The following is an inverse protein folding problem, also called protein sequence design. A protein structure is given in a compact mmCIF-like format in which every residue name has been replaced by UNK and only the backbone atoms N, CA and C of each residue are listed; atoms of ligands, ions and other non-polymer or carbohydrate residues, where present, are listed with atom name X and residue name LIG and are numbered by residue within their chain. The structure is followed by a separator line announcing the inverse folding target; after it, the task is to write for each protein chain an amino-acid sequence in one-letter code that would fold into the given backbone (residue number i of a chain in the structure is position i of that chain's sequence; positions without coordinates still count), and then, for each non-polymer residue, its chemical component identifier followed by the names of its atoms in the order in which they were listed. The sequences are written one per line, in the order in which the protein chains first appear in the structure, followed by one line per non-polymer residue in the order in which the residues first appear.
data_IF_978424976307
#
_entry.id   IF_978424976307
#
_cell.length_a   1.000
_cell.length_b   1.000
_cell.length_c   1.000
_cell.angle_alpha   90.00
_cell.angle_beta   90.00
_cell.angle_gamma   90.00
#
_symmetry.space_group_name_H-M   'P 1'
#
loop_
_entity.id
_entity.type
_entity.pdbx_description
1 polymer ?
#
# COMPACT_ATOMS: atom_id res chain seq x y z
N UNK A 1 18.37 1.56 -10.65
CA UNK A 1 18.48 1.00 -10.60
C UNK A 1 18.62 0.30 -8.89
N UNK A 2 17.23 -0.13 -9.01
CA UNK A 2 16.48 -0.61 -7.30
C UNK A 2 17.14 -2.12 -7.29
N UNK A 3 18.94 -2.31 -6.63
CA UNK A 3 18.77 -3.43 -6.28
C UNK A 3 18.02 -3.98 -5.50
N UNK A 4 17.47 -5.38 -5.99
CA UNK A 4 16.39 -6.08 -4.87
C UNK A 4 16.75 -6.20 -3.28
N UNK A 5 15.77 -5.58 -2.65
CA UNK A 5 16.23 -4.97 -1.23
C UNK A 5 15.75 -6.60 -0.40
N UNK A 6 14.86 -7.71 -0.92
CA UNK A 6 14.61 -8.84 -0.51
C UNK A 6 15.74 -9.73 -0.77
N UNK A 7 16.85 -9.81 -2.00
CA UNK A 7 17.86 -10.97 -1.72
C UNK A 7 19.17 -10.35 -1.04
N UNK A 8 19.38 -9.51 -0.46
CA UNK A 8 20.56 -9.17 0.00
C UNK A 8 20.21 -9.23 1.48
N UNK A 9 19.26 -8.89 2.52
CA UNK A 9 18.84 -9.17 3.42
C UNK A 9 18.78 -10.48 4.13
N UNK A 10 19.35 -11.39 4.80
CA UNK A 10 19.20 -12.10 5.69
C UNK A 10 18.10 -11.98 6.75
N UNK A 11 16.95 -11.54 6.19
CA UNK A 11 15.83 -11.34 7.48
C UNK A 11 15.79 -12.75 7.98
N UNK A 12 15.92 -12.55 9.54
CA UNK A 12 15.86 -13.90 10.35
C UNK A 12 14.15 -14.49 10.03
N UNK A 13 13.99 -15.12 9.91
CA UNK A 13 12.55 -15.77 9.70
C UNK A 13 11.71 -15.87 10.83
N UNK A 14 12.46 -16.00 12.29
CA UNK A 14 11.73 -15.32 12.77
C UNK A 14 12.68 -14.02 13.70
N UNK A 15 12.13 -13.25 14.38
CA UNK A 15 12.57 -12.17 15.37
C UNK A 15 11.93 -12.50 16.81
N UNK A 16 12.73 -12.64 17.52
CA UNK A 16 12.61 -12.84 18.67
C UNK A 16 11.67 -12.06 19.52
N UNK A 17 10.25 -13.00 19.87
CA UNK A 17 9.15 -12.50 20.67
C UNK A 17 9.37 -11.59 21.90
N UNK A 18 8.80 -10.20 22.01
CA UNK A 18 9.24 -9.63 23.13
C UNK A 18 8.31 -10.24 24.05
N UNK A 19 9.05 -10.67 25.75
CA UNK A 19 8.38 -10.73 26.40
C UNK A 19 7.12 -9.86 26.88
N UNK A 20 5.68 -10.57 27.26
CA UNK A 20 4.66 -9.77 27.81
C UNK A 20 5.08 -8.97 28.31
N UNK A 21 6.00 -9.29 29.50
CA UNK A 21 6.51 -8.73 30.99
C UNK A 21 7.08 -7.62 30.80
N UNK A 22 7.51 -7.22 29.73
CA UNK A 22 8.48 -5.45 29.35
C UNK A 22 7.23 -4.95 28.36
N UNK A 23 5.79 -5.59 28.43
CA UNK A 23 5.25 -4.73 27.34
C UNK A 23 3.95 -4.26 28.65
N UNK A 24 4.16 -3.58 29.80
CA UNK A 24 3.14 -3.17 30.88
C UNK A 24 2.06 -2.06 30.16
N UNK A 25 0.78 -2.69 29.78
CA UNK A 25 -0.08 -1.67 29.60
C UNK A 25 -0.79 -2.13 28.39
N UNK A 26 0.18 -2.50 27.53
CA UNK A 26 0.02 -2.71 25.99
C UNK A 26 -1.52 -3.66 26.18
N UNK A 27 -3.11 -3.72 25.16
CA UNK A 27 -3.63 -4.54 24.77
C UNK A 27 -3.39 -5.39 24.32
N UNK A 28 -3.57 -7.04 24.43
CA UNK A 28 -3.18 -7.97 23.74
C UNK A 28 -4.82 -8.00 23.43
N UNK A 29 -4.60 -7.93 21.80
CA UNK A 29 -6.06 -8.36 21.52
C UNK A 29 -5.86 -10.23 20.68
N UNK A 30 -7.07 -10.85 21.00
CA UNK A 30 -6.88 -11.94 19.83
C UNK A 30 -7.90 -11.97 18.03
N UNK A 31 -7.50 -12.59 17.58
CA UNK A 31 -7.93 -12.47 16.26
C UNK A 31 -9.53 -11.93 16.15
N UNK A 32 -10.51 -12.55 16.99
CA UNK A 32 -11.39 -12.56 16.87
C UNK A 32 -12.16 -11.03 17.16
N UNK A 33 -11.77 -10.16 18.66
CA UNK A 33 -11.70 -8.86 19.42
C UNK A 33 -11.55 -7.73 18.10
N UNK A 34 -9.90 -8.30 17.65
CA UNK A 34 -9.71 -7.80 16.67
C UNK A 34 -10.40 -7.42 15.76
N UNK A 35 -11.48 -8.39 14.91
CA UNK A 35 -12.39 -8.26 13.48
C UNK A 35 -13.47 -7.13 14.30
N UNK A 36 -13.85 -7.84 15.45
CA UNK A 36 -14.87 -7.16 16.10
C UNK A 36 -14.46 -5.21 16.35
N UNK A 37 -13.41 -4.87 16.55
CA UNK A 37 -12.97 -3.74 16.55
C UNK A 37 -12.85 -2.79 15.33
N UNK A 38 -11.98 -3.79 14.18
CA UNK A 38 -12.67 -3.12 12.50
C UNK A 38 -14.11 -3.17 12.03
N UNK A 39 -14.91 -4.08 12.56
CA UNK A 39 -16.38 -3.78 12.10
C UNK A 39 -16.49 -2.67 13.01
N UNK A 40 -16.39 -1.81 14.10
CA UNK A 40 -17.19 -1.05 14.55
C UNK A 40 -16.20 0.01 14.34
N UNK A 41 -15.20 0.85 14.16
CA UNK A 41 -14.44 1.66 13.42
C UNK A 41 -15.24 1.75 11.62
N UNK A 42 -15.25 0.59 10.93
CA UNK A 42 -15.77 0.78 9.96
C UNK A 42 -17.56 1.56 10.16
N UNK A 43 -18.42 0.93 11.08
CA UNK A 43 -19.89 1.38 11.33
C UNK A 43 -19.59 2.61 11.59
N UNK A 44 -18.86 3.37 12.19
CA UNK A 44 -18.72 4.69 13.27
C UNK A 44 -18.70 5.38 11.77
N UNK A 45 -17.81 5.04 10.92
CA UNK A 45 -17.38 6.09 9.57
C UNK A 45 -18.35 5.77 9.08
N UNK A 46 -19.18 4.67 9.14
CA UNK A 46 -20.53 4.91 8.47
C UNK A 46 -21.72 6.16 8.77
N UNK A 47 -21.90 6.23 9.63
CA UNK A 47 -22.95 6.80 10.41
C UNK A 47 -22.77 7.99 10.82
N UNK A 48 -21.71 8.62 10.38
CA UNK A 48 -20.98 10.03 10.69
C UNK A 48 -21.71 10.89 8.94
N UNK A 49 -22.30 10.14 8.45
CA UNK A 49 -22.88 10.43 7.22
C UNK A 49 -24.13 11.61 7.27
N UNK A 50 -24.67 12.32 7.90
CA UNK A 50 -25.99 12.87 8.02
C UNK A 50 -26.05 14.40 8.33
N UNK A 51 -24.95 15.10 8.88
CA UNK A 51 -24.93 16.49 9.33
C UNK A 51 -23.62 17.34 9.54
N UNK A 52 -22.70 17.25 8.85
CA UNK A 52 -21.68 18.03 9.02
C UNK A 52 -21.09 18.52 7.78
N UNK A 53 -21.66 20.14 7.26
CA UNK A 53 -20.94 20.70 5.92
C UNK A 53 -20.16 20.29 5.59
N UNK A 54 -19.83 20.33 4.49
CA UNK A 54 -18.75 19.85 3.34
C UNK A 54 -17.20 20.50 3.51
N UNK A 55 -17.28 20.32 4.55
CA UNK A 55 -15.46 20.41 5.09
C UNK A 55 -15.04 19.52 3.60
N UNK A 56 -14.03 19.95 2.91
CA UNK A 56 -13.32 19.56 2.18
C UNK A 56 -12.45 18.48 2.40
N UNK A 57 -12.76 17.39 2.34
CA UNK A 57 -12.40 15.98 2.93
C UNK A 57 -11.52 16.04 1.43
N UNK A 58 -10.01 16.62 2.41
CA UNK A 58 -8.98 16.28 1.73
C UNK A 58 -8.51 14.66 1.78
N UNK A 59 -8.96 13.99 1.18
CA UNK A 59 -8.49 12.62 0.28
C UNK A 59 -7.78 11.94 1.33
N UNK A 60 -8.10 10.82 2.21
CA UNK A 60 -7.63 9.85 2.57
C UNK A 60 -7.37 8.93 1.20
N UNK A 61 -6.90 9.49 0.43
CA UNK A 61 -6.14 8.88 -0.74
C UNK A 61 -5.06 8.30 -0.43
N UNK A 62 -4.53 6.95 -0.41
CA UNK A 62 -3.17 6.20 -0.16
C UNK A 62 -3.10 6.46 1.30
N UNK A 63 -4.24 5.90 2.52
CA UNK A 63 -4.41 5.31 3.85
C UNK A 63 -3.56 6.45 4.70
N UNK A 64 -3.17 7.68 4.23
CA UNK A 64 -2.55 8.79 5.33
C UNK A 64 -4.22 9.43 6.50
N UNK A 65 -3.50 9.26 7.15
CA UNK A 65 -4.48 9.84 8.36
C UNK A 65 -5.63 8.38 9.05
N UNK A 66 -5.22 7.40 8.54
CA UNK A 66 -5.96 6.16 9.07
C UNK A 66 -5.41 6.02 10.43
N UNK A 67 -6.27 5.90 11.34
CA UNK A 67 -6.54 6.30 12.64
C UNK A 67 -6.40 4.55 13.25
N UNK A 68 -4.92 3.91 13.54
CA UNK A 68 -4.85 3.13 13.83
C UNK A 68 -5.12 2.65 15.49
N UNK A 69 -6.48 2.75 15.68
CA UNK A 69 -6.60 2.52 17.00
C UNK A 69 -6.39 1.27 17.70
N UNK A 70 -5.68 0.57 17.13
CA UNK A 70 -5.48 -0.81 17.78
C UNK A 70 -3.84 -1.23 17.79
N UNK A 71 -2.79 0.34 17.13
CA UNK A 71 -1.72 0.00 17.74
C UNK A 71 -1.35 0.89 18.94
N UNK A 72 -0.99 0.98 19.93
CA UNK A 72 -0.44 1.53 20.71
C UNK A 72 1.31 1.42 20.76
N UNK A 73 1.90 2.24 21.31
CA UNK A 73 2.85 2.88 21.97
C UNK A 73 3.34 1.73 23.08
N UNK A 74 4.62 1.88 23.54
CA UNK A 74 5.45 0.99 24.87
C UNK A 74 4.40 1.72 26.28
N UNK A 75 3.96 3.17 25.91
CA UNK A 75 3.21 3.89 27.07
C UNK A 75 1.82 3.84 27.10
N UNK A 76 1.62 2.31 25.82
CA UNK A 76 -0.17 2.42 26.18
C UNK A 76 -1.23 3.46 25.53
N UNK A 77 -0.18 4.02 25.02
CA UNK A 77 -0.62 5.51 24.06
C UNK A 77 -0.92 5.09 22.46
N UNK A 78 -1.93 5.47 21.95
CA UNK A 78 -2.80 5.53 21.33
C UNK A 78 -1.42 5.79 19.74
N UNK A 79 -1.01 4.55 18.85
CA UNK A 79 0.07 5.40 17.96
C UNK A 79 -0.51 6.54 16.86
N UNK A 80 0.48 7.48 17.58
CA UNK A 80 0.33 8.73 16.37
C UNK A 80 0.27 8.48 14.70
N UNK A 81 -0.69 9.37 14.45
CA UNK A 81 -1.02 9.74 13.01
C UNK A 81 0.29 9.51 12.27
N UNK A 82 1.58 10.52 12.16
CA UNK A 82 2.50 10.62 11.94
C UNK A 82 3.23 9.08 11.86
N UNK A 83 3.50 8.45 12.48
CA UNK A 83 3.57 7.34 12.91
C UNK A 83 2.71 6.10 11.55
N UNK A 84 1.80 6.02 12.25
CA UNK A 84 0.57 5.39 11.36
C UNK A 84 1.47 5.41 9.44
N UNK A 85 1.42 6.46 9.51
CA UNK A 85 1.72 7.33 8.19
C UNK A 85 2.98 6.37 7.37
N UNK A 86 4.02 6.16 8.80
CA UNK A 86 5.40 5.93 8.20
C UNK A 86 5.16 3.97 8.14
N UNK A 87 4.64 4.10 8.99
CA UNK A 87 4.24 2.24 8.82
C UNK A 87 3.60 2.21 7.85
N UNK A 88 2.42 2.77 6.84
CA UNK A 88 1.71 2.73 5.61
C UNK A 88 2.65 3.23 4.41
N UNK A 89 3.57 3.96 4.59
CA UNK A 89 4.80 4.06 3.24
C UNK A 89 6.01 3.43 3.43
N UNK A 90 6.53 2.72 4.41
CA UNK A 90 7.00 1.29 4.44
C UNK A 90 7.05 0.55 3.68
N UNK A 91 5.27 -0.32 4.06
CA UNK A 91 4.58 -0.96 3.67
C UNK A 91 4.59 -0.94 1.84
N UNK A 92 4.21 -0.14 1.36
CA UNK A 92 3.61 0.35 0.06
C UNK A 92 5.23 0.36 -0.63
N UNK A 93 6.52 0.48 -0.03
CA UNK A 93 7.58 0.60 -1.07
C UNK A 93 7.94 -1.17 -0.61
N UNK A 94 7.63 -1.72 0.41
CA UNK A 94 7.83 -3.29 0.14
C UNK A 94 6.60 -4.47 -1.26
N UNK A 95 5.71 -3.63 -0.45
CA UNK A 95 5.07 -4.17 -1.66
C UNK A 95 5.13 -3.43 -2.99
N UNK A 96 5.68 -2.90 -3.64
CA UNK A 96 6.03 -2.51 -5.00
C UNK A 96 7.19 -2.83 -5.03
N UNK A 97 8.18 -3.45 -4.45
CA UNK A 97 8.91 -4.33 -4.57
C UNK A 97 8.77 -5.70 -4.85
N UNK A 98 7.67 -6.29 -4.21
CA UNK A 98 6.80 -7.56 -4.86
C UNK A 98 6.31 -7.40 -5.90
N UNK A 99 5.95 -5.91 -6.34
CA UNK A 99 5.32 -6.13 -7.48
C UNK A 99 6.45 -6.28 -8.50
N UNK A 100 7.66 -5.34 -8.52
CA UNK A 100 8.35 -5.61 -9.59
C UNK A 100 8.93 -7.20 -9.87
N UNK A 101 8.29 -8.23 -8.99
CA UNK A 101 8.93 -9.77 -8.73
C UNK A 101 7.83 -10.33 -9.66
N UNK A 102 6.41 -9.96 -9.71
CA UNK A 102 4.91 -10.31 -10.19
C UNK A 102 4.87 -10.12 -11.45
N UNK A 103 4.73 -10.37 -12.44
CA UNK A 103 3.74 -9.88 -13.55
C UNK A 103 2.70 -9.17 -13.20
N UNK A 104 2.12 -8.09 -13.43
CA UNK A 104 0.95 -7.66 -13.27
C UNK A 104 -0.27 -8.19 -13.13
N UNK A 105 -0.59 -9.19 -14.34
CA UNK A 105 -1.41 -10.53 -14.44
C UNK A 105 -1.78 -11.52 -13.23
N UNK A 106 -0.50 -11.75 -12.45
CA UNK A 106 -0.17 -13.10 -11.45
C UNK A 106 -0.61 -12.49 -10.14
N UNK A 107 -0.85 -10.83 -10.19
CA UNK A 107 -0.63 -10.49 -8.40
C UNK A 107 -2.09 -10.75 -7.65
N UNK A 108 -1.92 -11.89 -6.80
CA UNK A 108 -3.19 -12.51 -5.60
C UNK A 108 -4.06 -11.02 -5.32
N UNK A 109 -5.33 -11.31 -5.00
CA UNK A 109 -6.75 -10.72 -5.03
C UNK A 109 -6.37 -10.19 -3.36
N UNK A 110 -5.92 -11.11 -2.50
CA UNK A 110 -5.51 -10.84 -1.29
C UNK A 110 -4.07 -11.10 -0.30
N UNK A 111 -3.52 -10.91 0.32
CA UNK A 111 -2.25 -11.44 0.76
C UNK A 111 -2.25 -12.66 1.31
N UNK A 112 -3.25 -13.52 2.24
CA UNK A 112 -3.75 -14.57 2.49
C UNK A 112 -3.79 -15.64 1.84
N UNK A 113 -4.54 -15.50 0.44
CA UNK A 113 -5.09 -16.58 -0.46
C UNK A 113 -4.39 -17.17 -1.49
N UNK A 114 -3.59 -16.26 -2.13
CA UNK A 114 -2.49 -16.70 -3.06
C UNK A 114 -1.54 -15.75 -3.39
N UNK A 115 -0.47 -14.99 -2.50
CA UNK A 115 1.12 -14.63 -2.11
C UNK A 115 1.67 -15.39 -1.46
N UNK A 116 2.55 -16.15 -2.50
CA UNK A 116 3.43 -17.33 -1.72
C UNK A 116 4.40 -17.32 -0.51
N UNK A 117 3.82 -18.05 0.35
CA UNK A 117 4.45 -17.78 1.56
C UNK A 117 5.30 -16.94 2.18
N UNK A 118 6.46 -17.18 1.34
CA UNK A 118 7.57 -16.37 1.58
C UNK A 118 7.43 -15.02 1.27
N UNK A 119 6.91 -14.52 0.49
CA UNK A 119 6.86 -12.90 0.49
C UNK A 119 5.65 -12.33 1.68
N UNK A 120 4.51 -12.68 2.03
CA UNK A 120 4.02 -12.92 3.66
C UNK A 120 4.59 -12.83 4.76
N UNK A 121 5.32 -14.00 4.70
CA UNK A 121 6.40 -14.12 5.91
C UNK A 121 7.81 -12.74 5.61
N UNK A 122 8.13 -12.79 4.54
CA UNK A 122 9.25 -11.59 4.54
C UNK A 122 9.02 -10.40 4.75
N UNK A 123 7.76 -10.02 4.37
CA UNK A 123 6.84 -8.78 4.75
C UNK A 123 6.65 -8.41 6.06
N UNK A 124 6.17 -9.26 6.75
CA UNK A 124 5.69 -9.48 7.97
C UNK A 124 7.15 -9.49 9.06
N UNK A 125 8.15 -9.85 8.65
CA UNK A 125 9.49 -10.17 9.77
C UNK A 125 9.89 -8.45 9.09
N UNK A 126 9.92 -7.90 7.71
CA UNK A 126 10.57 -6.81 7.32
C UNK A 126 9.87 -5.42 8.51
N UNK A 127 8.30 -5.58 8.19
CA UNK A 127 7.77 -4.45 9.17
C UNK A 127 8.10 -4.51 10.62
N UNK A 128 8.19 -5.85 11.24
CA UNK A 128 8.49 -5.74 12.65
C UNK A 128 9.26 -5.89 13.14
N UNK A 129 10.75 -5.81 11.68
CA UNK A 129 12.13 -5.33 11.87
C UNK A 129 12.52 -3.62 12.01
N UNK A 130 11.34 -3.29 11.77
CA UNK A 130 11.36 -1.97 11.04
C UNK A 130 10.45 -0.70 12.40
N UNK A 131 9.23 -1.70 12.75
CA UNK A 131 8.43 -0.91 13.76
C UNK A 131 8.12 -1.86 15.25
N UNK A 132 8.59 -1.90 16.17
CA UNK A 132 8.86 -2.54 17.36
C UNK A 132 6.77 -2.62 17.98
N UNK A 133 6.35 -1.55 17.17
CA UNK A 133 4.70 -2.04 17.94
C UNK A 133 3.95 -3.20 17.81
N UNK A 134 4.36 -3.14 16.36
CA UNK A 134 3.64 -4.23 15.61
C UNK A 134 4.37 -5.73 16.33
N UNK A 135 5.55 -5.86 16.85
CA UNK A 135 5.70 -6.71 17.65
C UNK A 135 5.32 -7.47 19.52
N UNK A 136 4.66 -6.10 19.55
CA UNK A 136 4.05 -6.19 20.89
C UNK A 136 2.51 -7.44 20.93
N UNK A 137 2.68 -8.02 20.45
CA UNK A 137 1.47 -8.62 20.03
C UNK A 137 2.06 -10.36 19.57
N UNK A 138 1.60 -11.91 20.73
CA UNK A 138 1.97 -12.68 20.00
C UNK A 138 1.50 -13.02 18.62
N UNK A 139 2.13 -14.39 17.78
CA UNK A 139 1.67 -14.41 16.38
C UNK A 139 2.32 -13.51 15.23
N UNK A 140 2.65 -12.56 15.35
CA UNK A 140 2.47 -11.24 14.76
C UNK A 140 1.41 -11.08 14.27
N UNK A 141 0.40 -11.25 14.87
CA UNK A 141 -1.54 -11.36 14.12
C UNK A 141 -1.64 -9.15 13.80
N UNK A 142 -0.62 -8.35 14.72
CA UNK A 142 -0.76 -6.71 14.00
C UNK A 142 0.01 -6.42 12.73
N UNK A 143 1.24 -7.07 12.57
CA UNK A 143 1.78 -7.30 11.73
C UNK A 143 1.17 -7.49 10.44
N UNK A 144 0.85 -9.39 10.47
CA UNK A 144 -0.47 -9.35 9.58
C UNK A 144 -1.49 -8.37 9.07
N UNK A 145 -1.96 -8.25 10.22
CA UNK A 145 -3.62 -7.57 9.85
C UNK A 145 -3.31 -5.99 9.03
N UNK A 146 -1.95 -5.16 9.77
CA UNK A 146 -1.55 -4.13 8.92
C UNK A 146 -1.15 -4.51 7.28
N UNK A 147 -0.27 -5.74 7.27
CA UNK A 147 0.14 -6.33 5.71
C UNK A 147 -1.17 -6.59 5.25
N UNK A 148 -2.43 -6.81 5.51
CA UNK A 148 -3.36 -7.37 4.79
C UNK A 148 -4.04 -5.46 4.68
N UNK A 149 -4.58 -5.03 5.55
CA UNK A 149 -5.35 -3.82 5.39
C UNK A 149 -4.62 -3.04 4.33
N UNK A 150 -2.97 -2.88 4.05
CA UNK A 150 -2.09 -2.16 3.51
C UNK A 150 -2.63 -2.45 2.11
N UNK A 151 -2.17 -4.15 2.04
CA UNK A 151 -2.23 -4.96 0.41
C UNK A 151 -3.67 -4.10 0.08
N UNK A 152 -4.57 -4.87 0.54
CA UNK A 152 -5.86 -4.80 0.11
C UNK A 152 -6.04 -2.97 -0.56
N UNK A 153 -5.92 -2.15 0.38
CA UNK A 153 -6.03 -0.66 -0.10
C UNK A 153 -5.35 0.01 -1.02
N UNK A 154 -3.93 -0.52 -1.25
CA UNK A 154 -2.56 -0.45 -2.21
C UNK A 154 -3.39 -1.30 -3.60
N UNK A 155 -3.86 -2.55 -3.57
CA UNK A 155 -4.20 -3.02 -4.69
C UNK A 155 -5.77 -2.43 -5.31
N UNK A 156 -6.41 -1.81 -4.20
CA UNK A 156 -7.70 -0.91 -4.47
C UNK A 156 -7.40 -0.04 -5.35
N UNK A 157 -6.40 0.74 -5.06
CA UNK A 157 -6.48 2.20 -5.75
C UNK A 157 -5.29 1.83 -7.24
N UNK A 158 -4.37 0.99 -7.03
CA UNK A 158 -4.18 0.49 -8.45
C UNK A 158 -4.97 -0.18 -9.27
N UNK A 159 -5.50 -1.20 -8.94
CA UNK A 159 -6.73 -1.36 -10.20
C UNK A 159 -7.91 -0.62 -10.73
N UNK A 160 -8.15 0.29 -9.66
CA UNK A 160 -8.92 2.05 -9.96
C UNK A 160 -7.99 2.66 -11.31
N UNK A 161 -6.56 2.80 -10.99
CA UNK A 161 -6.18 3.69 -11.53
C UNK A 161 -5.67 3.23 -13.17
N UNK A 162 -5.01 1.49 -12.95
CA UNK A 162 -5.32 0.86 -14.33
C UNK A 162 -6.58 0.81 -14.98
N UNK A 163 -7.75 0.98 -14.64
CA UNK A 163 -9.38 0.86 -15.20
C UNK A 163 -9.63 2.54 -15.84
N UNK A 164 -8.63 3.80 -14.89
CA UNK A 164 -8.96 5.17 -15.68
C UNK A 164 -7.91 4.80 -16.81
N UNK A 165 -6.89 4.32 -16.91
CA UNK A 165 -6.01 4.35 -17.87
C UNK A 165 -6.30 4.16 -19.00
N UNK A 166 -7.15 2.99 -19.29
CA UNK A 166 -7.56 1.89 -19.93
C UNK A 166 -9.02 3.06 -20.81
N UNK A 167 -9.66 3.38 -19.65
CA UNK A 167 -10.74 4.17 -20.20
C UNK A 167 -9.90 5.75 -20.75
N UNK A 168 -8.92 6.32 -20.47
CA UNK A 168 -8.54 7.72 -21.38
C UNK A 168 -7.99 6.93 -22.68
N UNK A 169 -7.68 5.95 -23.09
CA UNK A 169 -7.48 5.17 -24.27
C UNK A 169 -8.55 5.10 -25.29
N UNK A 170 -9.74 4.64 -24.72
CA UNK A 170 -10.83 4.77 -25.42
C UNK A 170 -11.63 6.30 -26.10
N UNK A 171 -11.38 7.16 -25.19
CA UNK A 171 -12.33 8.35 -25.21
C UNK A 171 -11.24 9.17 -26.65
N UNK A 172 -10.15 8.52 -26.92
CA UNK A 172 -9.15 9.62 -27.76
C UNK A 172 -9.61 8.71 -29.45
N UNK A 173 -10.54 9.44 -29.89
CA UNK A 173 -11.53 9.73 -31.24
C UNK A 173 -9.83 9.26 -32.16
N UNK A 174 -9.98 8.36 -33.08
CA UNK A 174 -8.81 7.83 -33.96
C UNK A 174 -9.56 8.69 -35.05
N UNK A 175 -9.43 9.96 -35.65
CA UNK A 175 -9.72 11.25 -36.65
C UNK A 175 -9.50 12.11 -36.57
N UNK A 176 -8.34 12.62 -36.65
CA UNK A 176 -8.12 14.14 -37.07
C UNK A 176 -6.64 13.91 -38.14
N UNK A 177 -6.84 13.32 -38.97
CA UNK A 177 -5.87 12.45 -40.06
C UNK A 177 -6.01 13.73 -41.27
N UNK A 178 -6.76 14.54 -41.07
CA UNK A 178 -7.26 15.47 -42.39
C UNK A 178 -6.35 17.05 -42.78
N UNK A 179 -5.40 17.30 -41.54
CA UNK A 179 -4.83 18.53 -41.12
C UNK A 179 -3.23 18.18 -42.04
N UNK A 180 -2.89 17.68 -42.67
CA UNK A 180 -1.54 17.34 -43.16
C UNK A 180 -2.11 18.03 -44.61
N UNK A 181 -2.62 18.69 -45.26
CA UNK A 181 -2.25 19.08 -47.04
C UNK A 181 -1.86 20.73 -46.73
N UNK A 182 -0.31 21.18 -47.32
CA UNK A 182 0.02 22.57 -47.41
C UNK A 182 0.88 22.99 -46.71
N UNK A 183 2.02 22.67 -46.68
CA UNK A 183 2.97 23.39 -47.26
C UNK A 183 4.62 23.03 -47.12
N UNK A 184 4.66 23.61 -49.03
CA UNK A 184 6.22 23.58 -49.67
C UNK A 184 7.22 22.42 -50.44
N UNK A 185 6.52 22.36 -51.43
CA UNK A 185 7.30 22.11 -52.42
C UNK A 185 8.82 23.02 -52.47
N UNK A 186 9.57 22.61 -53.06
CA UNK A 186 11.05 23.34 -53.55
C UNK A 186 12.38 23.66 -52.50
N UNK A 187 13.06 22.84 -52.52
CA UNK A 187 14.30 23.41 -53.60
C UNK A 187 15.31 21.70 -54.05
N UNK A 188 15.08 21.66 -54.98
CA UNK A 188 16.36 20.27 -55.59
C UNK A 188 17.65 21.38 -55.63
N UNK A 189 18.39 21.13 -55.09
CA UNK A 189 19.88 21.43 -55.54
C UNK A 189 21.04 20.65 -55.37
N UNK A 190 21.37 20.32 -56.39
CA UNK A 190 22.59 19.42 -56.24
C UNK A 190 23.83 19.61 -56.06
N UNK A 191 24.97 19.73 -55.95
CA UNK A 191 26.31 19.38 -55.62
C UNK A 191 27.34 17.97 -55.20
N UNK A 192 27.49 18.16 -57.00
CA UNK A 192 28.33 17.12 -56.52
C UNK A 192 29.69 17.51 -56.54
N UNK A 193 30.42 17.09 -55.67
CA UNK A 193 32.11 17.35 -55.94
C UNK A 193 32.71 16.21 -55.10
N UNK A 194 33.60 15.70 -55.55
CA UNK A 194 34.76 15.67 -56.08
C UNK A 194 35.69 15.22 -55.35
#
# INVERSE_FOLDING_TARGET
MFKSFVHHRKIPISLPEIPQSKCKGVKYYDEETFDEFLKDIRKENSKDGESAQPVKKKRAVAGEGVDWGFLEDVEDNPLSVKRGDRICSFARGLQEEVLMEFSDDKLPSTCKAHMPLYHCQGFIAAIESEFEELRYCSNHWKAEKVAIYIYSTWQTSRRKAAAKARNIVKNEDPFDADALVTLHTLDTISSDAG
#
